data_IF_422909006034
#
_entry.id   IF_422909006034
#
_cell.length_a   1.000
_cell.length_b   1.000
_cell.length_c   1.000
_cell.angle_alpha   90.00
_cell.angle_beta   90.00
_cell.angle_gamma   90.00
#
_symmetry.space_group_name_H-M   'P 1'
#
loop_
_entity.id
_entity.type
_entity.pdbx_description
1 polymer ?
#
# COMPACT_ATOMS: atom_id res chain seq x y z
N UNK A 1 -21.31 1.01 -11.00
CA UNK A 1 -20.35 0.97 -10.31
C UNK A 1 -19.63 1.88 -10.34
N UNK A 2 -19.86 2.93 -10.12
CA UNK A 2 -18.67 4.55 -9.72
C UNK A 2 -17.22 3.73 -9.20
N UNK A 3 -16.52 4.15 -10.26
CA UNK A 3 -15.21 4.96 -9.56
C UNK A 3 -14.81 5.89 -8.52
N UNK A 4 -15.35 5.60 -7.69
CA UNK A 4 -14.61 6.55 -6.51
C UNK A 4 -13.27 6.74 -6.92
N UNK A 5 -13.52 8.43 -7.42
CA UNK A 5 -12.24 9.18 -8.05
C UNK A 5 -11.29 9.04 -6.96
N UNK A 6 -9.70 8.76 -6.55
CA UNK A 6 -9.08 8.41 -6.05
C UNK A 6 -9.28 10.37 -4.42
N UNK A 7 -8.95 10.56 -4.01
CA UNK A 7 -8.34 11.88 -3.26
C UNK A 7 -7.14 12.21 -3.79
N UNK A 8 -7.30 13.64 -4.30
CA UNK A 8 -5.99 13.96 -4.88
C UNK A 8 -4.87 13.90 -4.23
N UNK A 9 -5.13 13.68 -2.99
CA UNK A 9 -3.97 12.91 -1.67
C UNK A 9 -3.15 11.89 -2.34
N UNK A 10 -3.67 11.08 -3.25
CA UNK A 10 -3.42 9.71 -3.48
C UNK A 10 -3.01 9.39 -4.50
N UNK A 11 -1.52 9.07 -4.47
CA UNK A 11 -0.60 8.47 -5.49
C UNK A 11 -0.86 7.45 -5.64
N UNK A 12 -1.20 6.50 -6.83
CA UNK A 12 -1.16 5.28 -6.83
C UNK A 12 0.04 4.61 -7.72
N UNK A 13 0.89 3.70 -7.70
CA UNK A 13 1.84 3.10 -8.65
C UNK A 13 1.28 2.37 -9.69
N UNK A 14 1.82 2.01 -10.94
CA UNK A 14 0.91 1.28 -12.15
C UNK A 14 0.65 -0.07 -11.48
N UNK A 15 1.56 -0.28 -11.27
CA UNK A 15 2.32 -2.04 -10.63
C UNK A 15 0.60 -2.38 -9.39
N UNK A 16 0.10 -1.26 -9.00
CA UNK A 16 -1.34 -1.58 -7.74
C UNK A 16 -2.18 -2.07 -8.76
N UNK A 17 -2.11 -0.90 -9.81
CA UNK A 17 -3.47 -0.95 -10.26
C UNK A 17 -3.47 -2.52 -11.40
N UNK A 18 -2.20 -2.65 -11.56
CA UNK A 18 -2.52 -4.01 -12.64
C UNK A 18 -2.52 -5.17 -11.62
N UNK A 19 -1.94 -5.17 -10.18
CA UNK A 19 -2.27 -6.12 -9.24
C UNK A 19 -3.50 -6.69 -8.62
N UNK A 20 -4.58 -4.75 -8.72
CA UNK A 20 -5.97 -5.13 -8.24
C UNK A 20 -6.53 -5.49 -9.32
N UNK A 21 -6.51 -5.10 -11.22
CA UNK A 21 -6.81 -6.21 -11.90
C UNK A 21 -7.02 -7.43 -11.84
N UNK A 22 -5.53 -8.28 -11.80
CA UNK A 22 -5.37 -9.57 -11.18
C UNK A 22 -6.26 -10.47 -10.53
N UNK A 23 -6.36 -9.46 -8.85
CA UNK A 23 -6.76 -9.60 -8.05
C UNK A 23 -8.78 -9.89 -8.19
N UNK A 24 -9.08 -8.79 -9.19
CA UNK A 24 -10.50 -8.46 -9.45
C UNK A 24 -10.68 -9.74 -10.37
N UNK A 25 -9.90 -10.77 -10.85
CA UNK A 25 -10.53 -11.55 -11.80
C UNK A 25 -10.55 -12.91 -11.19
N UNK A 26 -10.11 -13.21 -9.97
CA UNK A 26 -10.13 -14.34 -9.33
C UNK A 26 -11.32 -14.13 -7.89
N UNK A 27 -11.18 -12.72 -7.71
CA UNK A 27 -12.08 -12.30 -6.33
C UNK A 27 -12.19 -10.63 -6.54
N UNK A 28 -13.18 -10.16 -6.99
CA UNK A 28 -13.79 -8.97 -7.61
C UNK A 28 -14.47 -8.06 -6.38
N UNK A 29 -14.84 -8.82 -5.16
CA UNK A 29 -15.21 -7.85 -4.23
C UNK A 29 -13.79 -7.91 -2.94
N UNK A 30 -12.95 -8.89 -2.98
CA UNK A 30 -11.52 -8.36 -2.28
C UNK A 30 -11.14 -7.20 -3.52
N UNK A 31 -11.16 -7.29 -4.64
CA UNK A 31 -10.18 -6.53 -5.14
C UNK A 31 -11.06 -4.70 -5.04
N UNK A 32 -12.28 -4.60 -5.08
CA UNK A 32 -13.68 -3.77 -4.71
C UNK A 32 -12.72 -2.86 -3.26
N UNK A 33 -12.96 -4.05 -2.29
CA UNK A 33 -12.52 -3.19 -0.68
C UNK A 33 -11.01 -2.87 -0.84
N UNK A 34 -10.00 -3.89 -1.49
CA UNK A 34 -8.59 -2.83 -1.80
C UNK A 34 -8.67 -1.53 -2.37
N UNK A 35 -9.45 -1.12 -3.35
CA UNK A 35 -9.69 0.29 -3.69
C UNK A 35 -10.13 0.91 -3.18
N UNK A 36 -11.15 0.34 -2.04
CA UNK A 36 -11.58 1.53 -1.40
C UNK A 36 -10.59 1.69 0.02
N UNK A 37 -10.06 0.77 0.36
CA UNK A 37 -9.28 0.93 1.26
C UNK A 37 -7.73 2.01 1.06
N UNK A 38 -7.62 2.19 -0.32
CA UNK A 38 -6.84 2.73 -0.80
C UNK A 38 -7.12 4.23 -0.95
N UNK A 39 -8.63 3.90 -1.11
CA UNK A 39 -9.36 5.40 -1.18
C UNK A 39 -9.53 6.31 0.15
N UNK A 40 -9.50 5.14 1.18
CA UNK A 40 -9.72 5.65 2.36
C UNK A 40 -8.45 6.32 3.15
N UNK A 41 -7.61 6.02 2.39
CA UNK A 41 -5.78 5.99 3.09
C UNK A 41 -6.02 7.85 2.85
N UNK A 42 -6.62 8.30 2.02
CA UNK A 42 -7.03 9.62 1.61
C UNK A 42 -7.26 10.87 2.78
N UNK A 43 -8.09 9.87 3.77
CA UNK A 43 -8.78 10.54 4.95
C UNK A 43 -7.96 9.77 6.50
N UNK A 44 -7.72 9.06 6.31
CA UNK A 44 -6.89 8.37 7.69
C UNK A 44 -5.63 7.97 6.74
N UNK A 45 -4.97 8.22 6.77
CA UNK A 45 -3.16 7.84 6.34
C UNK A 45 -2.78 6.79 6.87
N UNK A 46 -3.04 6.66 8.52
CA UNK A 46 -2.56 5.77 9.61
C UNK A 46 -3.41 5.56 10.45
N UNK A 47 -4.33 4.20 9.68
CA UNK A 47 -5.16 3.67 10.52
C UNK A 47 -4.46 2.99 11.52
N UNK A 48 -4.47 2.85 12.96
CA UNK A 48 -3.88 2.38 14.12
C UNK A 48 -4.90 1.49 14.61
N UNK A 49 -5.95 1.29 14.64
CA UNK A 49 -7.25 0.81 15.46
C UNK A 49 -8.15 -0.05 14.21
N UNK A 50 -9.01 -0.80 15.02
CA UNK A 50 -10.29 -1.28 13.76
C UNK A 50 -9.48 -2.97 12.96
N UNK A 51 -10.41 -2.93 11.78
CA UNK A 51 -10.22 -3.64 11.06
C UNK A 51 -8.97 -3.85 9.98
N UNK A 52 -8.11 -2.70 10.34
CA UNK A 52 -6.99 -2.10 9.78
C UNK A 52 -5.79 -1.42 10.14
N UNK A 53 -4.63 -1.76 10.29
CA UNK A 53 -3.65 -1.21 10.90
C UNK A 53 -2.44 -1.10 9.99
N UNK A 54 -1.51 0.22 9.82
CA UNK A 54 -0.79 0.72 9.54
C UNK A 54 0.49 0.48 10.31
N UNK A 55 1.35 0.11 9.78
CA UNK A 55 2.90 -0.24 10.87
C UNK A 55 3.98 0.26 10.07
N UNK A 56 4.79 1.02 10.57
CA UNK A 56 6.15 1.20 10.06
C UNK A 56 7.18 0.02 9.55
N UNK A 57 7.87 0.17 8.65
CA UNK A 57 8.40 -0.84 8.44
C UNK A 57 9.91 -0.41 8.73
N UNK A 58 10.00 -0.97 9.97
CA UNK A 58 10.71 -0.61 11.32
C UNK A 58 12.67 -0.81 10.44
N UNK A 59 13.30 -1.81 10.03
CA UNK A 59 13.95 -1.85 8.87
C UNK A 59 14.59 -0.68 7.70
N UNK A 60 13.49 -0.75 6.83
CA UNK A 60 13.38 0.29 5.93
C UNK A 60 13.81 1.46 6.81
N UNK A 61 12.70 2.04 7.63
CA UNK A 61 12.73 2.77 8.60
C UNK A 61 14.20 3.46 8.78
N UNK A 62 14.95 2.55 9.94
CA UNK A 62 16.54 2.58 10.01
C UNK A 62 17.42 3.16 8.48
N UNK A 63 16.97 2.83 7.70
CA UNK A 63 17.35 3.76 6.31
C UNK A 63 16.87 4.60 5.25
N UNK A 64 16.21 5.19 6.51
CA UNK A 64 15.42 6.48 6.13
C UNK A 64 14.57 6.64 4.97
N UNK A 65 14.15 4.87 4.71
CA UNK A 65 12.73 4.86 3.62
C UNK A 65 11.23 4.23 4.38
N UNK A 66 10.89 5.76 4.65
CA UNK A 66 9.93 6.10 5.15
C UNK A 66 8.16 5.24 4.39
N UNK A 67 8.36 3.64 5.17
CA UNK A 67 7.44 3.14 4.35
C UNK A 67 6.37 2.08 5.39
N UNK A 68 5.30 1.67 4.97
CA UNK A 68 4.45 1.46 5.70
C UNK A 68 3.66 0.19 5.27
N UNK A 69 3.88 -0.42 5.93
CA UNK A 69 3.08 -1.34 5.68
C UNK A 69 1.13 -1.63 6.32
N UNK A 70 0.24 -1.49 5.69
CA UNK A 70 -1.20 -1.95 5.62
C UNK A 70 -1.66 -3.03 5.71
N UNK A 71 -2.45 -3.79 6.74
CA UNK A 71 -3.25 -4.98 6.63
C UNK A 71 -4.53 -4.90 7.20
N UNK A 72 -5.20 -5.26 6.84
CA UNK A 72 -6.85 -5.11 7.02
C UNK A 72 -7.39 -6.76 6.60
N UNK A 73 -8.51 -6.69 7.68
CA UNK A 73 -9.41 -7.82 7.78
C UNK A 73 -9.73 -8.52 6.49
N UNK A 74 -10.28 -7.58 5.84
CA UNK A 74 -10.98 -7.79 4.59
C UNK A 74 -10.31 -8.61 3.05
N UNK A 75 -9.01 -8.40 3.51
CA UNK A 75 -7.85 -8.98 2.50
C UNK A 75 -6.78 -9.34 3.28
N UNK A 76 -7.06 -10.22 4.45
CA UNK A 76 -5.57 -10.69 4.98
C UNK A 76 -4.57 -11.59 4.76
N UNK A 77 -4.72 -12.05 3.15
CA UNK A 77 -4.51 -12.73 2.07
C UNK A 77 -3.29 -11.52 1.38
N UNK A 78 -3.56 -10.10 1.47
CA UNK A 78 -2.92 -9.30 0.94
C UNK A 78 -1.88 -7.80 2.35
N UNK A 79 -1.13 -7.24 1.44
CA UNK A 79 -0.59 -6.25 2.10
C UNK A 79 -0.24 -5.56 1.57
N UNK A 80 -0.67 -4.09 1.39
CA UNK A 80 -0.56 -2.53 0.44
C UNK A 80 1.09 -1.71 1.29
N UNK A 81 1.68 -1.59 0.64
CA UNK A 81 2.90 -1.12 1.13
C UNK A 81 2.57 0.53 0.49
N UNK A 82 3.00 1.23 1.45
CA UNK A 82 3.00 2.90 1.18
C UNK A 82 3.54 3.66 1.94
N UNK A 83 3.79 5.00 1.33
CA UNK A 83 4.44 6.20 2.45
C UNK A 83 3.33 7.34 2.51
N UNK A 84 3.59 7.89 3.86
CA UNK A 84 2.83 9.37 4.10
C UNK A 84 3.69 10.31 4.10
N UNK A 85 3.89 11.53 3.43
CA UNK A 85 4.89 12.47 3.30
C UNK A 85 3.76 13.01 4.19
N UNK A 86 4.03 13.42 5.40
CA UNK A 86 3.32 14.27 5.83
C UNK A 86 3.66 15.98 5.68
N UNK A 87 4.75 16.62 5.03
CA UNK A 87 4.62 17.66 4.65
C UNK A 87 3.86 17.93 3.62
N UNK A 88 3.48 16.98 2.98
CA UNK A 88 2.87 17.83 1.45
C UNK A 88 1.35 16.84 1.64
N UNK A 89 0.84 16.15 2.78
CA UNK A 89 0.26 15.49 2.98
C UNK A 89 -0.43 14.50 1.71
N UNK A 90 0.88 13.95 1.29
CA UNK A 90 0.57 12.91 0.22
C UNK A 90 0.95 11.62 0.60
N UNK A 91 -0.06 10.52 0.17
CA UNK A 91 -0.06 9.13 -0.08
C UNK A 91 0.11 8.84 -1.59
N UNK A 92 1.60 7.83 -1.13
CA UNK A 92 2.01 7.04 -2.10
C UNK A 92 2.31 5.47 -2.33
N UNK A 93 1.27 4.85 -2.85
CA UNK A 93 0.80 3.39 -3.12
C UNK A 93 1.72 2.91 -3.55
N UNK A 94 2.95 2.14 -3.27
CA UNK A 94 4.14 1.71 -4.03
C UNK A 94 3.24 -0.19 -4.81
N UNK A 95 2.98 -1.10 -3.94
CA UNK A 95 2.79 -2.31 -4.00
C UNK A 95 1.56 -2.87 -3.38
N UNK A 96 0.89 -3.89 -3.50
CA UNK A 96 0.17 -4.73 -2.85
C UNK A 96 0.88 -6.22 -3.66
N UNK A 97 1.11 -6.75 -2.28
CA UNK A 97 1.84 -7.77 -2.02
C UNK A 97 0.84 -9.09 -1.11
N UNK A 98 0.73 -10.17 -2.00
CA UNK A 98 -0.13 -11.42 -1.15
C UNK A 98 0.76 -11.68 -0.08
N UNK A 99 0.11 -12.30 1.21
CA UNK A 99 0.85 -12.79 2.53
C UNK A 99 1.36 -14.16 2.18
N UNK A 100 2.74 -13.86 2.05
CA UNK A 100 3.60 -15.68 1.58
C UNK A 100 4.38 -15.33 3.28
N UNK A 101 5.13 -16.53 3.44
CA UNK A 101 6.09 -16.52 4.25
C UNK A 101 6.89 -15.76 4.83
N UNK A 102 7.48 -15.22 3.02
CA UNK A 102 8.48 -13.92 3.10
C UNK A 102 7.98 -12.84 3.79
N UNK A 103 6.61 -12.48 3.48
CA UNK A 103 5.93 -11.15 3.39
C UNK A 103 6.56 -10.58 4.62
N UNK A 104 7.17 -11.24 5.65
CA UNK A 104 8.02 -10.85 6.64
C UNK A 104 9.60 -10.97 6.92
N UNK A 105 9.76 -11.01 5.93
CA UNK A 105 11.42 -11.29 5.90
C UNK A 105 11.96 -10.44 5.45
N UNK A 106 12.76 -9.64 5.63
CA UNK A 106 13.55 -8.25 5.34
C UNK A 106 14.07 -8.23 4.36
N UNK A 107 14.63 -9.37 4.20
CA UNK A 107 15.74 -9.98 2.84
C UNK A 107 14.96 -10.22 1.73
N UNK A 108 13.35 -10.40 1.67
CA UNK A 108 12.55 -10.44 0.64
C UNK A 108 12.80 -9.78 -0.41
N UNK A 109 12.44 -10.26 -1.50
CA UNK A 109 11.82 -9.50 -2.93
C UNK A 109 11.27 -8.63 -2.87
N UNK A 110 10.27 -8.79 -1.95
CA UNK A 110 9.20 -7.78 -1.70
C UNK A 110 9.57 -6.37 -0.90
N UNK A 111 10.54 -6.60 0.07
CA UNK A 111 11.22 -5.38 0.53
C UNK A 111 12.04 -4.69 -0.22
N UNK A 112 12.81 -5.56 -1.06
CA UNK A 112 13.84 -4.34 -2.25
C UNK A 112 13.05 -4.27 -3.32
N UNK A 113 12.13 -4.66 -3.58
CA UNK A 113 10.70 -3.55 -4.70
C UNK A 113 10.71 -2.63 -4.06
N UNK A 114 10.13 -2.60 -2.84
CA UNK A 114 9.39 -1.59 -2.22
C UNK A 114 10.09 -0.37 -2.10
N UNK A 115 12.04 -0.98 -1.73
CA UNK A 115 12.75 0.36 -1.38
C UNK A 115 13.42 0.81 -3.03
N UNK A 116 13.13 0.11 -3.87
CA UNK A 116 13.28 0.56 -5.17
C UNK A 116 12.20 1.27 -5.66
N UNK A 117 10.59 1.20 -5.07
CA UNK A 117 10.04 2.12 -5.75
C UNK A 117 9.82 3.46 -4.96
N UNK A 118 10.10 3.27 -3.38
CA UNK A 118 10.27 4.42 -2.73
C UNK A 118 11.58 5.51 -3.34
N UNK A 119 12.62 4.81 -3.91
CA UNK A 119 13.73 5.63 -4.19
C UNK A 119 13.65 6.18 -5.35
N UNK A 120 13.28 5.68 -6.23
CA UNK A 120 13.09 6.04 -7.82
C UNK A 120 12.28 6.77 -8.00
N UNK A 121 10.94 6.29 -7.59
CA UNK A 121 9.21 6.97 -8.05
C UNK A 121 8.99 8.52 -7.87
N UNK A 122 9.57 9.17 -8.85
CA UNK A 122 9.73 10.78 -8.73
C UNK A 122 8.17 11.63 -8.47
N UNK A 123 7.41 10.77 -9.12
CA UNK A 123 6.17 11.70 -8.49
C UNK A 123 5.60 11.90 -7.23
N UNK A 124 6.34 11.02 -6.16
CA UNK A 124 6.17 10.56 -4.95
C UNK A 124 7.67 10.69 -4.13
N UNK A 125 8.64 11.91 -4.32
CA UNK A 125 9.75 12.50 -3.92
C UNK A 125 9.22 14.12 -3.56
#
# INVERSE_FOLDING_TARGET
MTLNKLPDNVIVHSGVWRKIKEIRIHDPKKAARIVQRITELGFDPLPTAGDCESRTIVNLNKLNIKVRRLKCLEFLDYRIFYAYKKKFDLICVYCIIPRDEDTYDESSRHYQLVKLLYTQWSQCK
#
